data_IF_224170052503
#
_entry.id   IF_224170052503
#
_cell.length_a   1.000
_cell.length_b   1.000
_cell.length_c   1.000
_cell.angle_alpha   90.00
_cell.angle_beta   90.00
_cell.angle_gamma   90.00
#
_symmetry.space_group_name_H-M   'P 1'
#
loop_
_entity.id
_entity.type
_entity.pdbx_description
1 polymer ?
#
# COMPACT_ATOMS: atom_id res chain seq x y z
N UNK A 1 17.42 -8.24 -49.77
CA UNK A 1 16.03 -8.09 -49.11
C UNK A 1 16.19 -6.80 -48.64
N UNK A 2 14.85 -5.74 -48.27
CA UNK A 2 14.59 -4.88 -47.30
C UNK A 2 13.72 -5.18 -46.58
N UNK A 3 14.38 -4.62 -45.40
CA UNK A 3 13.25 -4.79 -44.50
C UNK A 3 12.70 -3.17 -43.60
N UNK A 4 11.48 -3.50 -43.21
CA UNK A 4 10.71 -2.32 -43.23
C UNK A 4 10.72 -1.72 -41.92
N UNK A 5 11.22 -0.63 -41.21
CA UNK A 5 10.61 0.10 -40.23
C UNK A 5 9.35 -0.10 -39.24
N UNK A 6 9.77 0.41 -38.12
CA UNK A 6 8.49 0.11 -37.42
C UNK A 6 6.98 1.09 -38.01
N UNK A 7 5.94 0.63 -38.21
CA UNK A 7 4.74 1.60 -38.21
C UNK A 7 3.97 2.52 -37.20
N UNK A 8 3.53 3.15 -37.36
CA UNK A 8 3.20 4.58 -36.19
C UNK A 8 2.15 4.32 -35.27
N UNK A 9 2.14 4.99 -34.23
CA UNK A 9 1.48 4.45 -32.73
C UNK A 9 -0.02 5.33 -33.37
N UNK A 10 -0.96 4.41 -33.82
CA UNK A 10 -2.46 4.61 -33.90
C UNK A 10 -3.19 5.05 -32.60
N UNK A 11 -3.82 5.92 -31.88
CA UNK A 11 -4.03 6.47 -30.84
C UNK A 11 -5.90 6.28 -30.84
N UNK A 12 -5.96 5.38 -29.88
CA UNK A 12 -7.83 5.17 -29.91
C UNK A 12 -8.33 6.06 -29.31
N UNK A 13 -9.29 7.14 -29.95
CA UNK A 13 -10.20 7.68 -29.42
C UNK A 13 -11.41 7.15 -28.61
N UNK A 14 -11.25 7.98 -27.22
CA UNK A 14 -12.05 7.70 -26.28
C UNK A 14 -13.52 7.78 -26.00
N UNK A 15 -14.14 7.16 -26.26
CA UNK A 15 -15.80 7.37 -26.49
C UNK A 15 -16.26 7.04 -25.24
N UNK A 16 -16.87 8.58 -24.39
CA UNK A 16 -17.20 8.46 -23.00
C UNK A 16 -18.92 7.90 -23.51
N UNK A 17 -18.59 7.10 -21.90
CA UNK A 17 -20.24 5.98 -22.10
C UNK A 17 -21.19 7.11 -21.08
N UNK A 18 -21.92 7.85 -21.81
CA UNK A 18 -23.64 8.83 -20.90
C UNK A 18 -23.97 7.45 -19.77
N UNK A 19 -23.56 7.68 -18.14
CA UNK A 19 -24.48 7.12 -17.06
C UNK A 19 -26.07 7.56 -17.51
N UNK A 20 -26.99 6.55 -17.83
CA UNK A 20 -27.64 6.66 -17.57
C UNK A 20 -28.30 6.37 -16.04
N UNK A 21 -29.29 7.11 -14.95
CA UNK A 21 -29.38 7.31 -13.65
C UNK A 21 -30.89 6.46 -14.05
N UNK A 22 -30.68 5.21 -13.91
CA UNK A 22 -31.88 4.30 -13.04
C UNK A 22 -31.43 3.59 -11.73
N UNK A 23 -31.48 4.03 -10.70
CA UNK A 23 -32.80 4.03 -9.72
C UNK A 23 -32.85 2.29 -9.38
N UNK A 24 -32.23 2.31 -7.85
CA UNK A 24 -32.60 0.93 -7.29
C UNK A 24 -33.51 1.07 -6.21
N UNK A 25 -34.58 0.38 -7.32
CA UNK A 25 -35.68 0.33 -6.67
C UNK A 25 -36.27 -0.96 -5.61
N UNK A 26 -36.17 -1.26 -4.09
CA UNK A 26 -36.69 -2.66 -3.76
C UNK A 26 -38.00 -3.01 -4.20
N UNK A 27 -38.51 -4.30 -4.17
CA UNK A 27 -40.07 -4.96 -4.53
C UNK A 27 -40.72 -4.61 -3.45
N UNK A 28 -41.29 -4.05 -2.95
CA UNK A 28 -42.54 -3.95 -1.94
C UNK A 28 -43.24 -4.94 -2.62
N UNK A 29 -42.91 -6.24 -1.43
CA UNK A 29 -43.76 -7.27 -1.17
C UNK A 29 -45.56 -7.15 -1.32
N UNK A 30 -46.36 -7.42 -2.06
CA UNK A 30 -47.87 -7.60 -1.85
C UNK A 30 -48.34 -7.66 -1.00
N UNK A 31 -48.84 -6.73 0.36
CA UNK A 31 -49.20 -7.50 1.25
C UNK A 31 -50.43 -6.68 1.80
N UNK A 32 -51.92 -7.11 2.22
CA UNK A 32 -53.17 -6.13 2.52
C UNK A 32 -53.36 -5.47 2.89
N UNK A 33 -54.42 -3.96 3.49
CA UNK A 33 -55.04 -3.78 4.20
C UNK A 33 -54.87 -2.43 5.41
N UNK A 34 -55.65 -1.41 4.45
CA UNK A 34 -55.87 -0.53 5.70
C UNK A 34 -54.90 0.46 6.38
N UNK A 35 -55.13 1.74 6.56
CA UNK A 35 -54.14 2.67 7.40
C UNK A 35 -54.66 3.01 9.00
N UNK A 36 -53.16 2.75 9.15
CA UNK A 36 -53.39 3.34 10.90
C UNK A 36 -51.85 4.31 11.43
N UNK A 37 -52.20 5.11 11.50
CA UNK A 37 -50.58 6.09 12.03
C UNK A 37 -50.15 5.65 13.10
N UNK A 38 -48.71 5.99 13.12
CA UNK A 38 -47.77 6.20 14.71
C UNK A 38 -46.76 5.33 13.74
N UNK A 39 -45.43 6.08 13.48
CA UNK A 39 -44.50 6.06 14.36
C UNK A 39 -43.92 7.16 13.98
N UNK A 40 -43.49 8.23 14.61
CA UNK A 40 -41.95 9.04 14.23
C UNK A 40 -40.61 8.06 15.02
N UNK A 41 -39.85 8.15 13.92
CA UNK A 41 -38.45 8.42 14.04
C UNK A 41 -37.71 8.41 13.52
N UNK A 42 -37.82 8.70 12.51
CA UNK A 42 -36.51 9.60 11.30
C UNK A 42 -35.34 9.89 11.48
N UNK A 43 -34.97 9.83 12.51
CA UNK A 43 -33.43 10.58 13.23
C UNK A 43 -32.22 10.00 13.18
N UNK A 44 -32.41 8.87 13.51
CA UNK A 44 -31.18 7.95 13.71
C UNK A 44 -30.30 7.14 12.56
N UNK A 45 -30.69 7.40 11.68
CA UNK A 45 -29.92 6.66 10.50
C UNK A 45 -28.51 7.00 9.92
N UNK A 46 -28.68 8.74 9.90
CA UNK A 46 -27.69 8.96 9.19
C UNK A 46 -26.03 9.19 9.96
N UNK A 47 -26.30 9.44 11.33
CA UNK A 47 -25.05 9.13 12.68
C UNK A 47 -24.41 8.05 12.51
N UNK A 48 -25.60 6.63 12.50
CA UNK A 48 -24.34 5.61 11.94
C UNK A 48 -23.92 5.31 10.40
N UNK A 49 -24.34 5.76 9.67
CA UNK A 49 -24.06 5.75 8.49
C UNK A 49 -22.68 6.59 7.96
N UNK A 50 -23.18 7.70 8.75
CA UNK A 50 -21.81 8.44 8.75
C UNK A 50 -20.39 8.06 9.85
N UNK A 51 -20.92 7.80 10.58
CA UNK A 51 -19.80 6.65 11.69
C UNK A 51 -19.30 5.37 10.76
N UNK A 52 -20.38 4.70 10.11
CA UNK A 52 -19.74 3.49 9.34
C UNK A 52 -18.87 4.11 8.01
N UNK A 53 -19.17 5.04 7.68
CA UNK A 53 -17.88 5.38 6.22
C UNK A 53 -16.74 5.80 6.80
N UNK A 54 -17.12 6.49 8.34
CA UNK A 54 -15.87 6.97 8.70
C UNK A 54 -15.44 6.03 9.46
N UNK A 55 -15.69 4.70 9.72
CA UNK A 55 -14.60 3.93 10.13
C UNK A 55 -14.19 2.99 8.69
N UNK A 56 -14.92 3.26 7.17
CA UNK A 56 -14.19 3.27 6.10
C UNK A 56 -13.03 3.79 5.64
N UNK A 57 -13.26 4.40 6.27
CA UNK A 57 -12.25 5.85 5.89
C UNK A 57 -11.15 5.66 6.41
N UNK A 58 -10.36 4.86 7.70
CA UNK A 58 -9.71 4.38 8.77
C UNK A 58 -8.56 3.36 8.65
N UNK A 59 -9.53 2.47 7.43
CA UNK A 59 -8.85 1.19 7.05
C UNK A 59 -7.99 1.24 6.06
N UNK A 60 -6.93 1.47 6.02
CA UNK A 60 -6.03 1.17 4.59
C UNK A 60 -6.39 0.08 3.95
N UNK A 61 -6.52 0.25 2.37
CA UNK A 61 -7.03 -0.95 1.81
C UNK A 61 -6.36 -1.45 1.88
N UNK A 62 -5.90 -2.98 1.19
CA UNK A 62 -5.38 -4.02 0.88
C UNK A 62 -4.50 -3.48 0.32
N UNK A 63 -4.49 -2.81 -1.33
CA UNK A 63 -4.01 -2.32 -1.97
C UNK A 63 -2.90 -1.53 -1.46
N UNK A 64 -2.81 -0.68 -0.73
CA UNK A 64 -2.12 0.57 -0.25
C UNK A 64 -1.24 -0.24 0.74
N UNK A 65 -2.01 -0.85 1.97
CA UNK A 65 -0.84 -1.82 3.32
C UNK A 65 0.35 -2.46 1.55
N UNK A 66 0.02 -3.14 0.77
CA UNK A 66 0.82 -3.81 0.14
C UNK A 66 1.75 -2.35 -0.50
N UNK A 67 1.19 -1.56 -1.06
CA UNK A 67 2.23 -0.51 -1.76
C UNK A 67 3.23 0.29 -0.95
N UNK A 68 2.84 0.46 0.68
CA UNK A 68 3.42 0.78 1.27
C UNK A 68 4.75 -0.37 2.05
N UNK A 69 4.29 -1.52 2.46
CA UNK A 69 5.19 -2.80 2.13
C UNK A 69 6.49 -2.63 1.27
N UNK A 70 5.94 -2.85 -0.27
CA UNK A 70 6.72 -2.41 -1.37
C UNK A 70 7.33 -1.34 -1.21
N UNK A 71 7.26 -0.39 -0.66
CA UNK A 71 8.09 0.85 -0.70
C UNK A 71 8.91 1.15 0.41
N UNK A 72 8.54 0.12 1.78
CA UNK A 72 9.60 0.09 2.67
C UNK A 72 10.81 -1.22 2.33
N UNK A 73 10.35 -1.95 1.77
CA UNK A 73 11.37 -2.80 1.57
C UNK A 73 12.25 -2.06 0.31
N UNK A 74 11.53 -1.56 -1.11
CA UNK A 74 12.99 -0.93 -1.84
C UNK A 74 13.93 0.02 -1.21
N UNK A 75 12.89 0.94 0.26
CA UNK A 75 13.65 1.62 0.90
C UNK A 75 14.87 1.35 1.73
N UNK A 76 14.65 0.08 2.37
CA UNK A 76 15.57 -0.78 2.69
C UNK A 76 17.05 -1.16 1.91
N UNK A 77 16.73 -1.26 0.49
CA UNK A 77 17.52 -1.87 -0.68
C UNK A 77 18.63 -0.70 -0.93
N UNK A 78 17.43 0.39 -1.15
CA UNK A 78 18.66 1.52 -1.72
C UNK A 78 19.43 1.89 -0.56
N UNK A 79 19.01 2.12 0.59
CA UNK A 79 19.99 2.12 1.87
C UNK A 79 20.92 1.08 1.85
N UNK A 80 20.79 -0.21 1.67
CA UNK A 80 21.66 -0.76 2.04
C UNK A 80 22.66 -0.95 0.39
N UNK A 81 22.74 -0.72 -0.67
CA UNK A 81 23.36 -0.33 -1.83
C UNK A 81 24.31 1.12 -1.58
N UNK A 82 23.42 2.09 -1.12
CA UNK A 82 24.84 3.16 -0.37
C UNK A 82 25.88 2.88 0.16
N UNK A 83 25.11 2.09 1.34
CA UNK A 83 26.37 1.14 2.02
C UNK A 83 27.32 0.91 1.28
N UNK A 84 26.72 -0.45 0.36
CA UNK A 84 27.70 -1.01 -0.47
C UNK A 84 28.76 -0.09 -1.07
N UNK A 85 27.99 0.94 -1.91
CA UNK A 85 29.12 1.92 -2.62
C UNK A 85 29.87 2.41 -1.84
N UNK A 86 29.11 2.84 -0.55
CA UNK A 86 30.54 3.87 0.36
C UNK A 86 31.37 2.38 0.61
N UNK A 87 31.32 1.84 1.05
CA UNK A 87 32.52 0.37 1.35
C UNK A 87 33.42 0.19 0.24
N UNK A 88 32.90 0.10 -0.95
CA UNK A 88 33.82 -0.34 -2.37
C UNK A 88 34.53 0.84 -2.20
N UNK A 89 34.17 2.16 -1.78
CA UNK A 89 35.05 3.47 -2.17
C UNK A 89 36.11 3.30 -0.80
N UNK A 90 36.20 2.53 0.23
CA UNK A 90 37.20 1.98 1.09
C UNK A 90 36.70 3.27 2.52
N UNK A 91 35.15 3.81 2.45
CA UNK A 91 34.52 4.85 3.45
C UNK A 91 33.73 4.20 4.47
N UNK A 92 33.59 4.37 5.62
CA UNK A 92 32.45 3.97 6.21
C UNK A 92 31.59 5.42 6.57
N UNK A 93 29.95 5.38 5.49
CA UNK A 93 29.11 6.23 6.13
C UNK A 93 28.41 5.62 7.46
N UNK A 94 28.84 6.84 8.19
CA UNK A 94 27.79 6.60 9.97
C UNK A 94 26.21 6.95 9.57
N UNK A 95 26.33 7.94 9.23
CA UNK A 95 24.88 8.33 8.58
C UNK A 95 23.99 7.51 7.73
N UNK A 96 24.73 6.87 6.94
CA UNK A 96 23.81 5.68 6.12
C UNK A 96 23.71 4.72 7.31
N UNK A 97 24.33 4.21 7.85
CA UNK A 97 24.25 2.95 8.96
C UNK A 97 22.81 3.07 10.03
N UNK A 98 23.02 4.85 10.32
CA UNK A 98 22.37 5.17 11.65
C UNK A 98 20.64 5.35 10.78
N UNK A 99 20.53 5.82 9.03
CA UNK A 99 19.40 5.75 8.31
C UNK A 99 19.27 4.40 8.40
N UNK A 100 19.81 3.48 8.07
CA UNK A 100 19.37 2.11 7.93
C UNK A 100 18.98 1.37 9.24
N UNK A 101 19.86 1.70 10.51
CA UNK A 101 19.30 0.96 11.78
C UNK A 101 18.13 1.52 12.01
N UNK A 102 17.20 3.06 11.91
CA UNK A 102 16.42 3.85 12.04
C UNK A 102 15.12 2.79 11.15
N UNK A 103 15.44 2.42 9.78
CA UNK A 103 14.06 1.95 8.95
C UNK A 103 14.05 0.59 9.40
N UNK A 104 14.74 -0.59 9.93
CA UNK A 104 14.69 -1.11 10.46
C UNK A 104 13.19 -1.13 11.91
N UNK A 105 13.72 -0.18 12.45
CA UNK A 105 12.75 0.16 13.33
C UNK A 105 11.47 0.23 13.02
N UNK A 106 11.32 0.74 12.26
CA UNK A 106 9.93 1.43 11.41
C UNK A 106 9.05 0.32 12.08
N UNK A 107 7.65 0.29 12.24
CA UNK A 107 6.26 -0.71 12.38
C UNK A 107 6.12 -1.05 10.96
N UNK A 108 6.54 -2.80 11.09
CA UNK A 108 5.49 -3.36 9.52
C UNK A 108 4.26 -3.24 9.62
N UNK A 109 4.20 -2.85 8.57
CA UNK A 109 2.56 -3.04 8.10
C UNK A 109 1.93 -4.90 7.89
N UNK A 110 1.16 -5.11 8.99
CA UNK A 110 0.52 -6.76 8.28
C UNK A 110 -0.30 -6.44 7.20
N UNK A 111 0.31 -7.15 6.66
CA UNK A 111 0.06 -7.59 4.76
C UNK A 111 -0.26 -8.68 4.61
N UNK A 112 -1.71 -8.92 3.80
CA UNK A 112 -2.10 -10.50 4.11
C UNK A 112 -1.33 -11.14 2.90
N UNK A 113 -0.23 -10.97 2.39
CA UNK A 113 0.54 -11.16 1.35
C UNK A 113 1.29 -11.99 1.63
N UNK A 114 1.89 -13.55 2.06
CA UNK A 114 2.59 -14.12 2.24
C UNK A 114 3.60 -14.25 1.48
N UNK A 115 3.86 -13.91 0.69
CA UNK A 115 5.04 -14.24 -0.07
C UNK A 115 5.83 -12.31 -0.43
N UNK A 116 5.25 -11.79 -0.12
CA UNK A 116 5.59 -10.63 -0.01
C UNK A 116 6.54 -10.33 1.80
N UNK A 117 5.45 -10.89 2.59
CA UNK A 117 6.16 -10.64 3.91
C UNK A 117 7.10 -11.49 4.06
N UNK A 118 7.34 -12.84 3.44
CA UNK A 118 9.08 -13.32 3.27
C UNK A 118 9.80 -12.98 2.79
N UNK A 119 9.57 -12.21 1.94
CA UNK A 119 10.50 -11.59 0.75
C UNK A 119 11.08 -10.25 1.89
N UNK A 120 10.58 -9.36 2.48
CA UNK A 120 10.74 -8.40 3.36
C UNK A 120 11.25 -8.91 4.63
N UNK A 121 11.13 -9.93 5.06
CA UNK A 121 11.76 -10.67 6.10
C UNK A 121 12.93 -10.95 5.90
N UNK A 122 13.31 -11.48 4.80
CA UNK A 122 14.89 -11.58 4.09
C UNK A 122 15.86 -10.45 4.09
N UNK A 123 14.63 -9.44 3.59
CA UNK A 123 15.49 -8.33 3.70
C UNK A 123 16.07 -7.14 5.08
N UNK A 124 15.27 -7.88 5.78
CA UNK A 124 15.25 -6.64 7.07
C UNK A 124 16.72 -8.11 7.83
N UNK A 125 16.70 -9.34 7.40
CA UNK A 125 17.38 -10.21 7.92
C UNK A 125 19.14 -9.79 7.30
N UNK A 126 18.99 -9.41 6.01
CA UNK A 126 20.19 -8.92 5.42
C UNK A 126 20.36 -7.77 6.04
N UNK A 127 20.07 -6.64 6.33
CA UNK A 127 20.00 -5.27 6.95
C UNK A 127 20.72 -5.15 8.20
N UNK A 128 19.71 -6.17 9.21
CA UNK A 128 20.56 -6.71 10.83
C UNK A 128 21.86 -7.14 10.65
N UNK A 129 21.91 -8.33 9.87
CA UNK A 129 23.27 -8.75 9.32
C UNK A 129 24.38 -7.76 9.24
N UNK A 130 24.03 -6.76 7.82
CA UNK A 130 24.92 -5.69 7.77
C UNK A 130 25.11 -4.82 8.31
N UNK A 131 24.33 -4.12 9.34
CA UNK A 131 24.61 -3.39 10.54
C UNK A 131 25.51 -4.68 11.49
N UNK A 132 25.41 -5.41 11.85
CA UNK A 132 26.17 -6.07 12.80
C UNK A 132 27.31 -6.29 12.26
N UNK A 133 27.64 -6.78 11.23
CA UNK A 133 29.01 -6.74 10.22
C UNK A 133 29.68 -5.06 10.24
N UNK A 134 29.17 -4.03 10.29
CA UNK A 134 29.49 -2.95 10.57
C UNK A 134 29.97 -2.43 11.93
N UNK A 135 29.08 -2.47 13.12
CA UNK A 135 29.60 -3.16 14.39
C UNK A 135 30.76 -3.98 14.57
N UNK A 136 30.63 -4.96 13.86
CA UNK A 136 32.07 -5.22 14.23
C UNK A 136 33.36 -5.01 13.66
N UNK A 137 33.00 -4.35 12.55
CA UNK A 137 34.02 -3.84 11.97
C UNK A 137 34.90 -2.69 12.78
N UNK A 138 33.83 -2.34 13.38
CA UNK A 138 34.14 -0.86 14.11
C UNK A 138 34.79 -1.16 15.52
N UNK A 139 34.06 -2.18 16.66
CA UNK A 139 34.95 -2.52 17.66
C UNK A 139 35.94 -3.30 17.15
N UNK A 140 37.15 -3.97 16.01
CA UNK A 140 38.33 -4.27 16.24
C UNK A 140 39.24 -3.59 16.09
N UNK A 141 40.14 -4.02 17.10
CA UNK A 141 41.61 -3.47 17.40
C UNK A 141 42.66 -3.14 16.57
#
# INVERSE_FOLDING_TARGET
MKVVGPNGVSTPASTRPTRSASGFSLGQTAGASAPAAMTASAATGGVSDVSALMALQGVEGPLEKRRRAIRRGSGLLDRLDEIKLALLNGDVDEGALDRLARSLREERTDDDDKDLGALLDQIDLRASVELAKAEMRRNRP
#
